data_IF_869587287887
#
_entry.id   IF_869587287887
#
_cell.length_a   1.000
_cell.length_b   1.000
_cell.length_c   1.000
_cell.angle_alpha   90.00
_cell.angle_beta   90.00
_cell.angle_gamma   90.00
#
_symmetry.space_group_name_H-M   'P 1'
#
loop_
_entity.id
_entity.type
_entity.pdbx_description
1 polymer ?
#
# COMPACT_ATOMS: atom_id res chain seq x y z
N UNK A 1 3.67 6.17 4.62
CA UNK A 1 4.27 5.00 5.31
C UNK A 1 3.63 3.55 4.22
N UNK A 2 4.41 2.63 4.60
CA UNK A 2 3.72 1.72 3.44
C UNK A 2 3.54 0.19 4.48
N UNK A 3 3.14 -0.75 4.13
CA UNK A 3 2.39 -2.43 4.82
C UNK A 3 3.85 -2.81 5.80
N UNK A 4 4.96 -2.46 5.73
CA UNK A 4 5.93 -3.04 6.09
C UNK A 4 6.82 -2.14 7.12
N UNK A 5 6.99 -1.12 7.01
CA UNK A 5 7.52 0.12 8.16
C UNK A 5 6.54 1.17 8.54
N UNK A 6 5.64 0.16 9.34
CA UNK A 6 4.77 1.02 9.90
C UNK A 6 5.19 1.49 11.63
N UNK A 7 5.41 3.03 11.80
CA UNK A 7 5.74 3.29 13.02
C UNK A 7 4.54 4.09 13.68
N UNK A 8 3.69 3.37 13.18
CA UNK A 8 2.35 3.50 14.20
C UNK A 8 1.51 2.44 14.61
N UNK A 9 0.98 2.07 15.73
CA UNK A 9 0.84 0.86 16.50
C UNK A 9 -0.49 0.15 15.36
N UNK A 10 -0.38 -0.98 15.58
CA UNK A 10 -1.10 -2.10 14.95
C UNK A 10 -2.35 -1.64 14.90
N UNK A 11 -3.08 -0.95 15.72
CA UNK A 11 -4.36 -0.70 16.29
C UNK A 11 -4.96 0.57 15.69
N UNK A 12 -3.98 1.48 15.65
CA UNK A 12 -4.16 2.75 14.93
C UNK A 12 -4.17 2.79 13.25
N UNK A 13 -3.28 1.82 12.97
CA UNK A 13 -2.90 1.02 11.49
C UNK A 13 -4.37 0.58 10.93
N UNK A 14 -5.36 -0.08 11.68
CA UNK A 14 -6.07 -0.79 11.48
C UNK A 14 -7.10 -0.05 11.38
N UNK A 15 -7.21 1.07 12.39
CA UNK A 15 -8.47 2.00 12.13
C UNK A 15 -8.30 2.67 11.34
N UNK A 16 -6.95 3.12 10.55
CA UNK A 16 -6.92 3.90 9.22
C UNK A 16 -7.45 3.36 8.35
N UNK A 17 -6.89 2.26 7.96
CA UNK A 17 -7.21 1.00 6.86
C UNK A 17 -8.99 1.33 6.92
N UNK A 18 -9.57 0.83 8.31
CA UNK A 18 -11.27 0.79 8.28
C UNK A 18 -11.77 2.36 7.50
N UNK A 19 -11.24 3.21 7.96
CA UNK A 19 -11.64 4.87 7.89
C UNK A 19 -11.52 4.64 5.96
N UNK A 20 -10.75 4.30 5.40
CA UNK A 20 -9.75 4.21 3.58
C UNK A 20 -10.81 3.46 2.94
N UNK A 21 -11.38 2.05 4.14
CA UNK A 21 -12.36 0.51 3.81
C UNK A 21 -13.43 1.51 3.64
N UNK A 22 -14.05 2.54 4.58
CA UNK A 22 -15.39 2.82 4.74
C UNK A 22 -15.50 3.38 3.31
N UNK A 23 -14.63 4.45 2.77
CA UNK A 23 -14.82 5.19 1.94
C UNK A 23 -14.83 5.07 0.39
N UNK A 24 -13.52 3.81 0.35
CA UNK A 24 -13.82 2.60 -0.65
C UNK A 24 -15.27 2.10 -0.97
N UNK A 25 -15.81 1.64 -0.07
CA UNK A 25 -17.22 0.99 0.09
C UNK A 25 -18.22 2.03 -0.34
N UNK A 26 -17.87 3.31 0.10
CA UNK A 26 -19.35 4.54 -0.33
C UNK A 26 -18.58 4.54 -1.72
N UNK A 27 -17.51 4.61 -2.30
CA UNK A 27 -17.25 4.73 -3.72
C UNK A 27 -17.57 3.79 -4.84
N UNK A 28 -17.16 2.41 -4.40
CA UNK A 28 -17.75 1.46 -4.62
C UNK A 28 -19.22 1.16 -4.90
N UNK A 29 -20.12 1.46 -4.02
CA UNK A 29 -21.16 1.59 -4.09
C UNK A 29 -22.31 2.63 -5.02
N UNK A 30 -21.66 4.10 -4.86
CA UNK A 30 -21.96 4.50 -6.25
C UNK A 30 -21.82 4.45 -7.46
N UNK A 31 -20.57 3.67 -7.72
CA UNK A 31 -19.82 3.06 -8.91
C UNK A 31 -20.70 2.07 -9.57
N UNK A 32 -21.26 1.18 -8.53
CA UNK A 32 -22.32 0.28 -8.65
C UNK A 32 -23.50 0.61 -9.41
N UNK A 33 -24.53 1.57 -8.45
CA UNK A 33 -25.42 2.27 -8.55
C UNK A 33 -25.68 2.83 -9.73
N UNK A 34 -24.38 3.54 -10.54
CA UNK A 34 -24.19 4.46 -11.51
C UNK A 34 -23.71 3.96 -12.59
N UNK A 35 -23.48 2.27 -12.51
CA UNK A 35 -22.17 1.64 -13.48
C UNK A 35 -22.53 1.98 -15.24
N UNK A 36 -23.92 2.14 -15.54
CA UNK A 36 -24.76 2.67 -16.96
C UNK A 36 -24.14 4.13 -17.30
N UNK A 37 -23.89 4.87 -16.02
CA UNK A 37 -23.86 6.35 -16.13
C UNK A 37 -22.12 6.09 -16.29
N UNK A 38 -21.20 5.37 -15.93
CA UNK A 38 -20.22 6.00 -16.12
C UNK A 38 -19.32 5.48 -17.60
N UNK A 39 -18.96 6.93 -17.81
CA UNK A 39 -18.08 6.57 -18.53
C UNK A 39 -16.46 5.77 -18.71
N UNK A 40 -16.81 4.19 -19.20
CA UNK A 40 -15.69 3.50 -18.63
C UNK A 40 -14.41 3.23 -19.37
N UNK A 41 -14.01 4.08 -20.45
CA UNK A 41 -13.04 4.70 -20.88
C UNK A 41 -12.27 5.58 -20.32
N UNK A 42 -13.09 6.69 -19.76
CA UNK A 42 -12.33 7.72 -18.53
C UNK A 42 -11.87 7.32 -17.39
N UNK A 43 -13.00 6.24 -16.88
CA UNK A 43 -12.64 5.35 -15.60
C UNK A 43 -11.81 5.19 -15.46
N UNK A 44 -11.16 3.97 -16.54
CA UNK A 44 -10.23 3.16 -16.43
C UNK A 44 -9.10 3.98 -16.70
N UNK A 45 -9.01 4.91 -17.37
CA UNK A 45 -7.68 5.74 -17.80
C UNK A 45 -7.54 6.67 -16.45
N UNK A 46 -8.83 7.31 -15.64
CA UNK A 46 -8.26 7.83 -14.14
C UNK A 46 -7.80 7.15 -13.52
N UNK A 47 -8.17 5.56 -13.61
CA UNK A 47 -7.36 4.72 -12.38
C UNK A 47 -6.10 4.24 -12.69
N UNK A 48 -5.77 3.61 -13.94
CA UNK A 48 -4.79 3.56 -14.09
C UNK A 48 -3.24 4.83 -14.60
N UNK A 49 -3.77 6.12 -14.53
CA UNK A 49 -2.91 6.94 -14.87
C UNK A 49 -1.83 7.22 -13.62
N UNK A 50 -2.86 7.16 -12.28
CA UNK A 50 -2.67 7.66 -11.25
C UNK A 50 -1.00 6.41 -10.84
N UNK A 51 -0.74 5.28 -11.60
CA UNK A 51 0.03 4.07 -11.34
C UNK A 51 0.70 4.31 -12.25
N UNK A 52 0.47 4.42 -13.17
CA UNK A 52 1.51 4.98 -14.84
C UNK A 52 2.56 5.81 -14.86
N UNK A 53 1.58 6.93 -14.12
CA UNK A 53 2.75 7.91 -14.05
C UNK A 53 3.63 7.86 -12.35
N UNK A 54 2.47 7.85 -11.52
CA UNK A 54 3.10 7.87 -10.18
C UNK A 54 4.22 6.29 -9.59
N UNK A 55 3.39 5.45 -9.57
CA UNK A 55 3.80 4.14 -9.57
C UNK A 55 5.58 3.71 -10.09
N UNK A 56 4.53 3.18 -11.69
CA UNK A 56 5.30 2.13 -12.59
C UNK A 56 6.84 2.28 -12.90
N UNK A 57 7.37 4.04 -12.66
CA UNK A 57 8.30 4.24 -13.64
C UNK A 57 9.27 4.07 -12.08
N UNK A 58 9.13 4.95 -11.38
CA UNK A 58 9.80 4.07 -9.87
C UNK A 58 10.05 3.08 -9.77
N UNK A 59 9.16 1.81 -9.75
CA UNK A 59 8.91 0.66 -9.48
C UNK A 59 10.19 0.02 -10.83
N UNK A 60 10.13 0.04 -11.86
CA UNK A 60 10.93 -0.12 -12.58
C UNK A 60 12.50 0.33 -12.66
N UNK A 61 12.81 1.84 -12.10
CA UNK A 61 13.74 1.84 -11.79
C UNK A 61 14.21 1.41 -10.50
N UNK A 62 13.30 0.90 -9.59
CA UNK A 62 13.99 0.61 -8.55
C UNK A 62 14.76 -1.43 -9.04
N UNK A 63 13.81 -2.00 -9.75
CA UNK A 63 14.14 -3.18 -10.26
C UNK A 63 15.38 -3.40 -10.84
N UNK A 64 15.67 -2.24 -11.77
CA UNK A 64 16.80 -2.13 -12.54
C UNK A 64 18.00 -1.22 -11.96
N UNK A 65 17.92 -1.02 -10.96
CA UNK A 65 19.06 -0.94 -10.28
C UNK A 65 19.64 -1.54 -8.96
N UNK A 66 21.28 -1.58 -9.35
CA UNK A 66 22.12 -2.97 -8.63
C UNK A 66 21.79 -2.80 -6.83
N UNK A 67 21.50 -0.89 -6.66
CA UNK A 67 21.53 -0.83 -4.77
C UNK A 67 20.53 -0.91 -4.55
N UNK A 68 19.25 -0.70 -5.13
CA UNK A 68 18.15 -0.63 -5.41
C UNK A 68 17.73 0.82 -4.28
N UNK A 69 18.30 1.77 -5.26
CA UNK A 69 18.40 3.39 -4.81
C UNK A 69 17.56 3.74 -6.27
N UNK A 70 16.74 4.47 -6.09
CA UNK A 70 16.09 5.34 -7.16
C UNK A 70 15.75 7.15 -6.44
N UNK A 71 15.80 7.56 -7.75
CA UNK A 71 15.93 9.22 -7.37
C UNK A 71 15.05 9.61 -6.74
N UNK A 72 15.02 11.10 -6.01
CA UNK A 72 13.74 11.34 -5.35
C UNK A 72 13.06 12.50 -6.22
N UNK A 73 12.75 12.17 -7.71
CA UNK A 73 11.65 12.77 -8.69
C UNK A 73 10.95 11.28 -8.65
N UNK A 74 11.02 10.22 -8.58
CA UNK A 74 10.00 8.94 -8.54
C UNK A 74 9.08 9.45 -7.42
N UNK A 75 9.78 8.97 -6.29
CA UNK A 75 9.11 9.35 -4.64
C UNK A 75 8.20 10.70 -5.00
N UNK A 76 8.25 11.98 -5.89
CA UNK A 76 7.56 12.87 -6.29
C UNK A 76 6.57 12.69 -7.09
N UNK A 77 7.08 11.95 -7.98
CA UNK A 77 5.70 11.60 -8.90
C UNK A 77 5.08 10.34 -8.10
N UNK A 78 5.21 9.54 -6.95
CA UNK A 78 3.89 8.51 -7.10
C UNK A 78 3.43 9.72 -5.95
N UNK A 79 4.28 10.55 -4.71
CA UNK A 79 3.17 11.30 -3.87
C UNK A 79 2.15 12.16 -4.60
N UNK A 80 2.47 12.67 -5.73
CA UNK A 80 1.42 13.84 -6.13
C UNK A 80 0.52 12.86 -6.75
N UNK A 81 1.04 11.92 -7.49
CA UNK A 81 -0.10 11.36 -7.97
C UNK A 81 -1.36 10.29 -7.42
N UNK A 82 -0.83 9.82 -5.98
CA UNK A 82 -1.55 9.26 -5.15
C UNK A 82 -1.46 10.15 -3.86
N UNK A 83 -1.73 11.64 -3.92
CA UNK A 83 -2.20 12.51 -2.96
C UNK A 83 -3.76 12.74 -3.14
N UNK A 84 -4.76 12.85 -1.84
CA UNK A 84 -5.65 12.88 -2.16
C UNK A 84 -5.91 14.66 -2.80
N UNK A 85 -5.14 15.27 -2.49
CA UNK A 85 -5.49 17.27 -2.72
C UNK A 85 -5.39 17.26 -4.30
N UNK A 86 -4.68 16.62 -4.68
CA UNK A 86 -4.20 16.23 -6.18
C UNK A 86 -5.23 15.64 -6.86
N UNK A 87 -5.75 14.67 -6.51
CA UNK A 87 -6.66 14.11 -7.12
C UNK A 87 -8.03 14.86 -7.11
N UNK A 88 -8.64 15.57 -5.60
CA UNK A 88 -9.26 16.63 -5.76
C UNK A 88 -9.17 17.50 -6.57
N UNK A 89 -8.03 18.38 -6.58
CA UNK A 89 -7.93 19.45 -7.57
C UNK A 89 -7.99 18.56 -9.22
N UNK A 90 -7.82 17.78 -9.77
CA UNK A 90 -8.12 17.03 -11.02
C UNK A 90 -9.28 16.72 -11.07
N UNK A 91 -10.12 16.18 -10.06
CA UNK A 91 -11.55 16.13 -10.02
C UNK A 91 -12.38 17.29 -10.11
N UNK A 92 -12.04 18.31 -9.60
CA UNK A 92 -12.70 20.00 -9.21
C UNK A 92 -12.12 20.62 -10.62
N UNK A 93 -11.39 20.58 -11.12
CA UNK A 93 -10.94 21.04 -12.53
C UNK A 93 -11.75 20.41 -13.99
N UNK A 94 -11.81 19.02 -13.93
CA UNK A 94 -12.78 18.01 -14.93
C UNK A 94 -13.76 18.74 -14.41
N UNK A 95 -14.46 18.57 -13.27
CA UNK A 95 -16.51 19.10 -13.23
C UNK A 95 -16.23 20.47 -13.56
N UNK A 96 -15.60 21.63 -13.56
CA UNK A 96 -15.56 22.61 -13.80
C UNK A 96 -15.28 22.83 -15.38
N UNK A 97 -14.28 22.37 -16.17
CA UNK A 97 -13.66 22.42 -17.38
C UNK A 97 -14.76 21.29 -18.69
N UNK A 98 -15.05 20.25 -18.20
CA UNK A 98 -15.72 19.03 -18.87
C UNK A 98 -17.00 18.71 -18.78
N UNK A 99 -16.96 18.81 -16.85
CA UNK A 99 -19.09 18.73 -16.49
C UNK A 99 -18.66 17.44 -15.52
N UNK A 100 -19.27 17.07 -14.33
CA UNK A 100 -19.21 16.74 -13.12
C UNK A 100 -19.99 15.20 -14.12
N UNK A 101 -19.15 13.87 -13.62
CA UNK A 101 -19.25 12.93 -14.12
C UNK A 101 -18.94 11.49 -13.09
N UNK A 102 -19.75 10.36 -13.38
CA UNK A 102 -19.06 9.62 -12.56
C UNK A 102 -17.79 8.75 -12.77
N UNK A 103 -17.47 8.78 -13.93
CA UNK A 103 -15.65 8.37 -14.37
C UNK A 103 -15.22 8.59 -12.81
N UNK A 104 -15.52 9.64 -12.71
CA UNK A 104 -14.71 10.99 -11.51
C UNK A 104 -14.18 9.86 -10.50
N UNK A 105 -15.17 8.84 -10.46
CA UNK A 105 -14.88 7.94 -8.70
C UNK A 105 -13.88 6.80 -8.92
N UNK A 106 -13.37 6.51 -10.06
CA UNK A 106 -12.30 6.26 -10.56
C UNK A 106 -10.83 6.64 -9.31
N UNK A 107 -11.05 8.12 -9.44
CA UNK A 107 -9.76 8.54 -8.11
C UNK A 107 -9.99 8.04 -6.69
N UNK A 108 -11.39 8.39 -5.99
CA UNK A 108 -11.48 7.93 -4.68
C UNK A 108 -11.22 6.39 -4.56
N UNK A 109 -11.84 5.13 -6.05
CA UNK A 109 -11.39 3.91 -6.17
C UNK A 109 -10.33 3.76 -5.74
N UNK A 110 -9.63 4.36 -6.83
CA UNK A 110 -8.12 3.89 -6.74
C UNK A 110 -6.93 4.53 -5.81
N UNK A 111 -7.41 5.45 -4.61
CA UNK A 111 -6.75 6.06 -4.27
C UNK A 111 -7.12 5.40 -2.46
N UNK A 112 -7.87 5.48 -2.27
CA UNK A 112 -8.95 4.41 -1.17
C UNK A 112 -8.78 3.18 -0.98
N UNK A 113 -8.48 2.21 -2.07
CA UNK A 113 -8.18 1.23 -2.44
C UNK A 113 -6.68 1.03 -2.33
N UNK A 114 -6.07 1.56 -2.94
CA UNK A 114 -4.55 1.30 -2.43
C UNK A 114 -4.32 1.55 -0.79
N UNK A 115 -5.00 2.64 0.09
CA UNK A 115 -4.90 2.80 1.40
C UNK A 115 -6.15 1.45 2.17
N UNK A 116 -7.24 1.34 1.63
CA UNK A 116 -7.19 0.03 2.51
C UNK A 116 -6.91 -0.92 2.27
N UNK A 117 -6.61 -1.81 0.77
CA UNK A 117 -6.46 -3.37 0.99
C UNK A 117 -4.61 -3.42 0.96
N UNK A 118 -3.83 -2.08 0.58
CA UNK A 118 -2.32 -2.37 0.82
C UNK A 118 -1.80 -1.54 1.30
N UNK A 119 -2.51 -0.87 2.17
CA UNK A 119 -2.28 -0.17 3.31
C UNK A 119 -1.10 0.71 2.91
N UNK A 120 -0.55 0.96 1.91
CA UNK A 120 -0.18 1.80 0.98
C UNK A 120 -0.54 3.40 1.18
N UNK A 121 0.46 4.29 1.54
CA UNK A 121 0.15 5.54 2.03
C UNK A 121 1.26 6.71 0.79
N UNK A 122 1.27 7.87 1.69
CA UNK A 122 2.35 8.85 0.77
C UNK A 122 3.90 8.05 0.69
N UNK A 123 4.71 8.16 0.48
CA UNK A 123 5.47 7.46 0.49
C UNK A 123 7.19 8.15 0.88
N UNK A 124 7.78 7.47 2.09
CA UNK A 124 8.18 8.27 2.96
C UNK A 124 10.02 8.34 1.69
N UNK A 125 10.58 10.07 1.78
CA UNK A 125 11.56 9.91 1.11
C UNK A 125 12.82 9.29 1.72
N UNK A 126 12.76 8.66 3.09
CA UNK A 126 14.05 8.00 3.92
C UNK A 126 13.75 6.53 3.89
N UNK A 127 13.02 6.15 2.86
CA UNK A 127 12.52 4.65 3.00
C UNK A 127 13.04 3.97 1.40
N UNK A 128 13.08 2.96 1.50
CA UNK A 128 13.26 2.03 -0.10
C UNK A 128 11.84 2.42 -0.77
N UNK A 129 11.74 2.71 -2.16
CA UNK A 129 11.10 2.85 -2.88
C UNK A 129 10.22 2.19 -3.10
N UNK A 130 10.45 0.52 -2.96
CA UNK A 130 9.61 -0.34 -3.21
C UNK A 130 9.58 -0.74 -1.50
N UNK A 131 8.49 -1.77 -0.87
CA UNK A 131 8.36 -2.18 0.50
C UNK A 131 9.68 -3.30 0.21
N UNK A 132 10.63 -2.55 1.35
CA UNK A 132 11.68 -3.34 2.39
C UNK A 132 11.41 -2.83 3.22
N UNK A 133 11.57 -3.89 4.49
CA UNK A 133 12.20 -3.51 6.39
C UNK A 133 12.86 -2.79 6.48
N UNK A 134 13.02 -1.57 6.43
CA UNK A 134 13.72 -0.46 6.69
C UNK A 134 14.33 -0.84 8.62
N UNK A 135 15.71 -0.95 8.66
CA UNK A 135 16.52 -1.65 9.49
C UNK A 135 16.11 -0.58 11.11
N UNK A 136 16.37 0.74 10.14
CA UNK A 136 15.16 2.17 11.37
C UNK A 136 14.37 1.39 12.38
N UNK A 137 13.44 1.09 10.98
CA UNK A 137 11.79 0.58 11.97
C UNK A 137 11.92 -1.19 12.63
N UNK A 138 13.01 -1.60 12.07
CA UNK A 138 13.37 -2.86 13.06
C UNK A 138 13.87 -2.28 14.17
N UNK A 139 14.84 -1.78 14.62
CA UNK A 139 15.23 -1.19 16.10
C UNK A 139 14.16 -0.19 16.70
N UNK A 140 12.82 0.24 15.57
CA UNK A 140 11.66 0.90 16.60
C UNK A 140 11.01 -0.14 17.46
N UNK A 141 10.88 -1.22 16.34
CA UNK A 141 9.66 -2.54 16.94
C UNK A 141 10.56 -2.91 17.95
N UNK A 142 11.86 -3.13 18.08
CA UNK A 142 12.37 -4.09 19.23
C UNK A 142 12.57 -3.04 19.83
N UNK A 143 13.08 -2.01 20.39
CA UNK A 143 12.76 -0.67 21.88
C UNK A 143 11.86 -0.68 21.81
N UNK A 144 10.68 -0.85 21.45
CA UNK A 144 9.31 -0.35 21.98
C UNK A 144 8.48 -1.88 22.49
N UNK A 145 9.37 -2.73 22.10
CA UNK A 145 8.65 -4.26 22.60
C UNK A 145 9.23 -4.19 24.31
N UNK A 146 10.52 -3.81 24.05
CA UNK A 146 11.93 -3.75 25.73
C UNK A 146 10.87 -2.71 26.75
N UNK A 147 10.50 -1.47 26.31
CA UNK A 147 9.82 -0.29 26.98
C UNK A 147 8.78 -0.61 27.30
N UNK A 148 7.76 -1.31 26.85
CA UNK A 148 6.30 -1.50 26.91
C UNK A 148 5.85 -3.13 26.70
N UNK A 149 6.51 -3.99 27.48
CA UNK A 149 6.23 -5.88 28.10
C UNK A 149 4.81 -5.77 28.08
N UNK A 150 3.95 -5.98 27.26
CA UNK A 150 2.66 -6.45 27.15
C UNK A 150 2.00 -5.99 26.19
N UNK A 151 2.74 -4.75 25.18
CA UNK A 151 1.73 -4.23 23.83
C UNK A 151 1.79 -5.92 22.85
N UNK A 152 0.63 -6.39 21.97
CA UNK A 152 0.73 -7.35 21.59
C UNK A 152 1.89 -6.73 20.07
N UNK A 153 2.68 -7.19 19.80
CA UNK A 153 3.15 -7.14 18.84
C UNK A 153 3.30 -8.67 18.30
N UNK A 154 2.07 -8.60 17.45
CA UNK A 154 2.11 -10.41 17.31
C UNK A 154 2.82 -10.91 16.11
N UNK A 155 2.61 -12.44 15.98
CA UNK A 155 3.83 -12.96 15.36
C UNK A 155 4.84 -12.98 14.43
N UNK A 156 5.45 -13.77 14.53
CA UNK A 156 6.82 -13.86 13.84
C UNK A 156 6.34 -14.58 12.46
N UNK A 157 7.02 -14.28 11.36
CA UNK A 157 6.63 -14.99 10.52
C UNK A 157 7.02 -16.42 10.25
N UNK A 158 6.11 -17.05 10.20
CA UNK A 158 6.56 -18.27 10.15
C UNK A 158 7.65 -19.23 9.56
N UNK A 159 8.78 -19.36 10.60
CA UNK A 159 10.15 -19.82 9.96
C UNK A 159 9.44 -21.61 9.13
N UNK A 160 9.94 -21.67 8.02
CA UNK A 160 9.40 -23.14 7.68
C UNK A 160 10.37 -23.76 8.14
N UNK A 161 8.97 -25.13 8.50
CA UNK A 161 9.24 -26.52 9.27
C UNK A 161 10.15 -26.99 8.48
N UNK A 162 11.36 -27.10 8.02
CA UNK A 162 12.08 -28.65 7.69
C UNK A 162 11.45 -29.66 7.79
N UNK A 163 12.09 -30.74 7.52
CA UNK A 163 11.40 -32.04 7.76
C UNK A 163 12.16 -32.48 8.37
N UNK A 164 11.71 -33.17 9.77
CA UNK A 164 12.09 -34.32 10.64
C UNK A 164 13.48 -35.29 10.27
N UNK A 165 14.37 -35.75 10.32
CA UNK A 165 15.44 -36.57 10.06
C UNK A 165 14.99 -37.81 10.85
N UNK A 166 14.53 -38.67 9.87
CA UNK A 166 14.41 -40.07 10.06
C UNK A 166 15.17 -40.95 11.16
N UNK A 167 14.83 -41.07 12.28
CA UNK A 167 15.81 -42.16 13.06
C UNK A 167 15.62 -43.23 12.67
N UNK A 168 16.88 -43.81 12.54
CA UNK A 168 17.09 -44.99 12.14
C UNK A 168 17.09 -46.42 13.02
N UNK A 169 16.07 -47.46 12.62
CA UNK A 169 16.13 -48.80 12.60
C UNK A 169 17.37 -49.17 13.65
N UNK A 170 17.38 -49.95 14.64
CA UNK A 170 18.65 -50.50 15.02
C UNK A 170 17.76 -51.85 16.04
N UNK A 171 18.33 -53.40 15.32
CA UNK A 171 18.08 -54.39 15.65
C UNK A 171 18.40 -55.46 16.74
N UNK A 172 17.12 -55.64 17.18
CA UNK A 172 18.05 -56.73 18.33
C UNK A 172 18.75 -57.88 18.00
N UNK A 173 19.84 -57.62 19.37
CA UNK A 173 20.58 -59.08 19.40
C UNK A 173 20.73 -58.82 21.10
N UNK A 174 21.16 -59.33 22.11
CA UNK A 174 20.42 -61.20 21.70
C UNK A 174 19.90 -61.93 22.76
#
# INVERSE_FOLDING_TARGET
MDAKNRFETRTTFALSRLEWLGFLAVSLVLAFQHRADIRWGVFVLLFAVIDVIGYLPGAIAYRRSPDRRVARGYYVAYNTMHSLVTAGAIAGAWALFVRPEWALLALPVHLMGDRALFGNSLKPFGVAFEPATDPHYAEFEERRRTVFPGHPSGPEPASGSGPDPVEGTHAVRA
#
